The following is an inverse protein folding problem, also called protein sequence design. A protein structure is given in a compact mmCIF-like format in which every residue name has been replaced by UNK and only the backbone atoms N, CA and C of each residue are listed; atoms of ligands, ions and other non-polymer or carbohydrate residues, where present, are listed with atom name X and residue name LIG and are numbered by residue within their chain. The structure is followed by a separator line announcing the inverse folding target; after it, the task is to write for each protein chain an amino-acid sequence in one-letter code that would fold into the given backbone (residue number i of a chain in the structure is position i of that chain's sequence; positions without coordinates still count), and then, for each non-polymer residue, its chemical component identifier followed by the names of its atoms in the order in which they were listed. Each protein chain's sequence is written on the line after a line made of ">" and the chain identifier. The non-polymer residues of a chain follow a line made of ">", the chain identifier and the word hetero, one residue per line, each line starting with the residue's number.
data_IF_655569772751
#
_entry.id   IF_655569772751
#
_cell.length_a   1.000
_cell.length_b   1.000
_cell.length_c   1.000
_cell.angle_alpha   90.00
_cell.angle_beta   90.00
_cell.angle_gamma   90.00
#
_symmetry.space_group_name_H-M   'P 1'
#
loop_
_entity.id
_entity.type
_entity.pdbx_description
1 polymer ?
#
# COMPACT_ATOMS: atom_id res chain seq x y z
N UNK A 1 -5.45 12.89 -0.40
CA UNK A 1 -3.67 12.90 -0.27
C UNK A 1 -3.29 11.51 -1.06
N UNK A 2 -2.08 11.37 -2.27
CA UNK A 2 -1.75 10.29 -2.60
C UNK A 2 0.05 10.27 -2.38
N UNK A 3 -0.28 8.67 -2.02
CA UNK A 3 1.77 8.58 -2.30
C UNK A 3 2.00 7.34 -3.18
N UNK A 4 3.52 7.54 -3.51
CA UNK A 4 3.96 6.13 -4.43
C UNK A 4 4.47 4.88 -3.36
N UNK A 5 4.09 3.69 -3.57
CA UNK A 5 4.37 2.82 -3.26
C UNK A 5 5.15 1.74 -4.14
N UNK A 6 6.14 0.85 -3.95
CA UNK A 6 6.82 -0.18 -4.89
C UNK A 6 6.27 -1.53 -4.29
N UNK A 7 5.74 -2.25 -5.57
CA UNK A 7 4.99 -3.84 -5.76
C UNK A 7 5.94 -5.01 -4.85
N UNK A 8 5.98 -5.37 -3.99
CA UNK A 8 7.29 -6.14 -3.51
C UNK A 8 7.67 -7.63 -4.48
N UNK A 9 6.44 -8.02 -5.40
CA UNK A 9 6.12 -9.00 -5.87
C UNK A 9 7.06 -8.42 -7.51
N UNK A 10 6.43 -7.67 -8.26
CA UNK A 10 6.67 -7.24 -9.37
C UNK A 10 8.32 -6.17 -9.59
N UNK A 11 8.18 -5.51 -8.31
CA UNK A 11 9.00 -4.13 -8.14
C UNK A 11 8.70 -2.54 -8.95
N UNK A 12 7.56 -2.90 -9.55
CA UNK A 12 7.11 -1.20 -9.58
C UNK A 12 6.34 -0.66 -9.02
N UNK A 13 6.44 0.70 -9.33
CA UNK A 13 5.95 1.74 -8.54
C UNK A 13 4.81 2.59 -8.68
N UNK A 14 3.87 2.48 -8.57
CA UNK A 14 2.45 3.43 -8.43
C UNK A 14 2.09 3.83 -7.15
N UNK A 15 0.82 5.11 -7.87
CA UNK A 15 0.32 6.12 -6.38
C UNK A 15 -0.68 5.35 -5.92
N UNK A 16 -1.05 5.35 -4.78
CA UNK A 16 -1.76 4.64 -4.12
C UNK A 16 -2.91 6.31 -3.31
N UNK A 17 -3.98 5.79 -2.79
CA UNK A 17 -4.52 6.62 -1.63
C UNK A 17 -4.22 6.46 -0.54
N UNK A 18 -3.79 7.73 0.02
CA UNK A 18 -3.48 7.77 2.07
C UNK A 18 -4.94 7.56 2.21
N UNK A 19 -5.10 6.95 3.17
CA UNK A 19 -6.39 6.99 4.34
C UNK A 19 -6.56 8.41 5.11
N UNK A 20 -8.09 8.88 5.49
CA UNK A 20 -7.93 9.84 6.16
C UNK A 20 -6.84 9.72 7.25
N UNK A 21 -6.70 11.13 8.07
CA UNK A 21 -6.08 10.79 9.51
C UNK A 21 -7.02 10.27 10.29
N UNK A 22 -8.29 10.31 10.41
CA UNK A 22 -9.20 9.54 11.13
C UNK A 22 -9.20 7.83 10.77
N UNK A 23 -8.52 7.42 9.84
CA UNK A 23 -8.28 5.99 9.61
C UNK A 23 -7.01 5.36 9.23
N UNK A 24 -6.12 6.42 10.01
CA UNK A 24 -4.99 5.71 10.79
C UNK A 24 -4.64 5.78 12.04
N UNK A 25 -3.76 4.31 12.32
CA UNK A 25 -3.15 3.75 11.45
C UNK A 25 -4.06 2.23 10.98
N UNK A 26 -3.82 2.10 9.73
CA UNK A 26 -4.64 1.37 9.14
C UNK A 26 -3.82 0.39 8.43
N UNK A 27 -4.35 -0.61 7.46
CA UNK A 27 -4.04 -1.91 6.65
C UNK A 27 -4.99 -1.89 5.80
N UNK A 28 -5.13 -1.89 4.70
CA UNK A 28 -5.57 -1.97 3.62
C UNK A 28 -5.35 -3.27 2.63
N UNK A 29 -6.23 -3.79 2.25
CA UNK A 29 -6.14 -4.89 1.41
C UNK A 29 -5.83 -4.35 0.14
N UNK A 30 -4.88 -4.45 -0.59
CA UNK A 30 -5.05 -3.88 -2.02
C UNK A 30 -4.23 -4.73 -3.17
N UNK A 31 -4.71 -4.91 -3.89
CA UNK A 31 -4.22 -5.62 -5.49
C UNK A 31 -3.42 -4.95 -6.18
N UNK A 32 -1.66 -5.25 -6.70
CA UNK A 32 -1.04 -4.59 -7.41
C UNK A 32 -1.53 -4.24 -8.85
N UNK A 33 -1.88 -3.08 -8.97
CA UNK A 33 -2.35 -2.54 -10.45
C UNK A 33 -1.67 -3.27 -11.75
N UNK A 34 -0.31 -3.47 -11.71
CA UNK A 34 0.51 -4.18 -12.75
C UNK A 34 0.49 -5.61 -12.75
N UNK A 35 0.56 -5.87 -11.49
CA UNK A 35 0.74 -7.82 -11.46
C UNK A 35 -0.58 -8.21 -11.47
N UNK A 36 -1.73 -7.87 -10.56
CA UNK A 36 -2.71 -8.18 -9.86
C UNK A 36 -2.64 -9.19 -9.03
N UNK A 37 -1.39 -9.14 -8.46
CA UNK A 37 -1.06 -9.71 -7.34
C UNK A 37 -1.57 -8.98 -5.79
N UNK A 38 -2.38 -10.18 -4.86
CA UNK A 38 -2.64 -9.50 -3.53
C UNK A 38 -1.12 -8.75 -2.60
N UNK A 39 -1.44 -8.29 -1.92
CA UNK A 39 -0.40 -7.09 -1.31
C UNK A 39 -1.52 -6.03 -0.11
N UNK A 40 -0.81 -6.06 1.44
CA UNK A 40 -1.23 -4.99 1.87
C UNK A 40 -0.39 -3.95 2.38
N UNK A 41 -1.14 -2.67 2.20
CA UNK A 41 -0.40 -1.51 2.22
C UNK A 41 -1.00 -1.01 3.79
N UNK A 42 0.36 -1.28 4.82
CA UNK A 42 0.29 -0.61 5.76
C UNK A 42 0.18 0.97 6.00
N UNK A 43 -0.85 1.59 6.72
CA UNK A 43 -0.49 3.14 6.88
C UNK A 43 -0.01 3.33 8.27
N UNK A 44 0.46 4.12 8.73
CA UNK A 44 0.92 4.63 10.02
C UNK A 44 0.32 5.91 10.13
N UNK A 45 0.45 6.57 11.38
CA UNK A 45 0.27 7.44 11.75
C UNK A 45 0.42 8.99 10.95
N UNK A 46 1.74 9.54 10.94
CA UNK A 46 1.73 10.10 10.06
C UNK A 46 1.63 10.30 8.58
N UNK A 47 0.72 8.75 8.23
CA UNK A 47 0.85 8.65 7.21
C UNK A 47 1.27 7.85 5.38
N UNK A 48 2.50 7.50 6.08
CA UNK A 48 3.55 6.77 5.35
C UNK A 48 3.01 5.67 4.85
N UNK A 49 3.13 4.87 3.54
CA UNK A 49 2.51 3.54 3.10
C UNK A 49 3.84 3.19 3.01
N UNK A 50 3.49 1.62 3.63
CA UNK A 50 4.26 0.71 3.16
C UNK A 50 3.71 -0.74 2.52
N UNK A 51 4.35 -1.27 1.46
CA UNK A 51 3.75 -2.24 0.91
C UNK A 51 4.27 -3.75 1.05
N UNK A 52 3.59 -4.70 1.73
CA UNK A 52 3.69 -5.78 2.10
C UNK A 52 3.51 -6.89 1.63
N UNK A 53 3.79 -7.89 0.78
CA UNK A 53 3.57 -9.34 0.40
C UNK A 53 2.79 -10.09 0.91
N UNK A 54 2.08 -10.71 0.45
CA UNK A 54 1.07 -11.70 1.20
C UNK A 54 1.70 -12.94 0.50
N UNK A 55 2.84 -13.10 0.73
CA UNK A 55 3.55 -14.51 0.64
C UNK A 55 4.79 -14.92 1.54
N UNK A 56 4.77 -15.44 2.57
CA UNK A 56 5.70 -16.07 3.25
C UNK A 56 6.78 -16.99 2.47
#
# INVERSE_FOLDING_TARGET
>A
MVDEVECPTCGERFAVAVPAPEERPTELDYDCEVCCRPMVLRVDEEGRIEAVGIGS
#
